data_IF_819169591125
#
_entry.id   IF_819169591125
#
_cell.length_a   1.000
_cell.length_b   1.000
_cell.length_c   1.000
_cell.angle_alpha   90.00
_cell.angle_beta   90.00
_cell.angle_gamma   90.00
#
_symmetry.space_group_name_H-M   'P 1'
#
loop_
_entity.id
_entity.type
_entity.pdbx_description
1 polymer ?
#
# COMPACT_ATOMS: atom_id res chain seq x y z
N UNK A 1 -3.30 21.35 -25.48
CA UNK A 1 -3.41 22.46 -26.50
C UNK A 1 -4.84 23.76 -25.85
N UNK A 2 -4.51 24.80 -25.55
CA UNK A 2 -5.54 25.39 -24.98
C UNK A 2 -5.68 26.58 -26.68
N UNK A 3 -7.47 27.13 -26.36
CA UNK A 3 -7.69 28.25 -27.03
C UNK A 3 -7.95 29.20 -26.10
N UNK A 4 -7.79 30.49 -26.73
CA UNK A 4 -8.48 31.92 -25.40
C UNK A 4 -9.39 32.39 -27.02
N UNK A 5 -10.50 32.81 -26.16
CA UNK A 5 -11.58 33.36 -26.79
C UNK A 5 -11.75 34.59 -26.01
N UNK A 6 -11.48 35.71 -27.16
CA UNK A 6 -11.73 37.36 -26.43
C UNK A 6 -13.14 37.72 -25.66
N UNK A 7 -14.05 37.18 -25.09
CA UNK A 7 -15.25 37.14 -25.35
C UNK A 7 -15.70 36.63 -23.43
N UNK A 8 -15.46 37.20 -22.98
CA UNK A 8 -15.45 36.89 -21.59
C UNK A 8 -16.95 35.87 -21.37
N UNK A 9 -16.62 35.06 -20.10
CA UNK A 9 -17.42 33.38 -19.85
C UNK A 9 -18.83 34.52 -19.35
N UNK A 10 -18.94 35.59 -18.68
CA UNK A 10 -19.58 36.32 -17.85
C UNK A 10 -19.20 37.46 -18.27
N UNK A 11 -20.51 38.35 -18.24
CA UNK A 11 -20.19 40.53 -18.69
C UNK A 11 -20.19 41.11 -17.44
N UNK A 12 -18.70 41.64 -17.52
CA UNK A 12 -18.00 42.15 -15.98
C UNK A 12 -18.23 43.43 -16.41
N UNK A 13 -19.07 44.39 -15.59
CA UNK A 13 -19.53 45.49 -15.48
C UNK A 13 -19.81 46.33 -14.16
N UNK A 14 -18.89 47.55 -13.97
CA UNK A 14 -18.58 47.89 -12.70
C UNK A 14 -18.81 49.53 -12.84
N UNK A 15 -19.84 49.92 -12.19
CA UNK A 15 -20.83 51.19 -12.03
C UNK A 15 -19.60 52.10 -11.39
N UNK A 16 -19.38 52.22 -10.20
CA UNK A 16 -18.63 53.17 -9.47
C UNK A 16 -17.12 52.04 -8.99
N UNK A 17 -15.82 52.67 -9.42
CA UNK A 17 -14.94 51.61 -8.91
C UNK A 17 -14.60 52.50 -7.14
N UNK A 18 -14.37 51.25 -6.48
CA UNK A 18 -13.71 50.90 -5.28
C UNK A 18 -12.37 50.28 -5.33
N UNK A 19 -11.46 51.03 -4.95
CA UNK A 19 -9.94 50.59 -5.00
C UNK A 19 -9.80 49.46 -3.70
N UNK A 20 -10.56 49.88 -2.82
CA UNK A 20 -10.55 48.91 -1.36
C UNK A 20 -11.03 47.59 -1.75
N UNK A 21 -12.52 47.65 -2.20
CA UNK A 21 -12.96 47.06 -2.67
C UNK A 21 -11.98 45.48 -3.84
N UNK A 22 -11.06 46.37 -4.72
CA UNK A 22 -10.68 46.29 -5.78
C UNK A 22 -9.62 45.23 -5.35
N UNK A 23 -8.87 45.51 -3.98
CA UNK A 23 -7.64 45.37 -3.30
C UNK A 23 -8.23 43.68 -2.54
N UNK A 24 -9.70 43.86 -2.27
CA UNK A 24 -10.47 42.55 -1.52
C UNK A 24 -10.41 41.67 -2.58
N UNK A 25 -10.40 41.74 -3.91
CA UNK A 25 -11.41 40.77 -4.72
C UNK A 25 -10.06 40.11 -5.49
N UNK A 26 -8.42 40.91 -4.86
CA UNK A 26 -7.14 39.41 -4.60
C UNK A 26 -7.22 38.41 -4.17
N UNK A 27 -8.47 38.58 -2.76
CA UNK A 27 -8.04 36.95 -2.36
C UNK A 27 -8.64 35.97 -3.47
N UNK A 28 -9.72 35.89 -4.53
CA UNK A 28 -10.04 34.95 -5.65
C UNK A 28 -9.27 35.60 -6.69
N UNK A 29 -7.92 36.25 -7.01
CA UNK A 29 -7.50 36.09 -7.95
C UNK A 29 -6.08 35.13 -7.58
N UNK A 30 -5.40 35.85 -6.69
CA UNK A 30 -4.17 35.99 -6.12
C UNK A 30 -4.50 34.89 -4.58
N UNK A 31 -5.47 34.58 -4.00
CA UNK A 31 -5.65 33.90 -2.90
C UNK A 31 -5.39 32.29 -2.75
N UNK A 32 -5.77 31.90 -1.59
CA UNK A 32 -5.58 30.53 -1.29
C UNK A 32 -6.55 29.69 -1.29
N UNK A 33 -7.56 30.48 -1.97
CA UNK A 33 -8.71 29.79 -2.44
C UNK A 33 -9.58 30.10 -3.53
N UNK A 34 -8.67 31.32 -4.18
CA UNK A 34 -9.09 31.78 -5.11
C UNK A 34 -8.51 31.15 -6.84
N UNK A 35 -9.16 31.28 -7.67
CA UNK A 35 -9.46 30.93 -9.22
C UNK A 35 -8.06 30.07 -9.38
N UNK A 36 -7.31 31.10 -9.45
CA UNK A 36 -6.15 30.45 -9.77
C UNK A 36 -5.79 29.19 -9.36
N UNK A 37 -5.84 29.06 -8.24
CA UNK A 37 -5.52 27.82 -7.09
C UNK A 37 -6.20 26.85 -7.57
N UNK A 38 -7.69 26.87 -7.75
CA UNK A 38 -8.67 25.66 -8.16
C UNK A 38 -8.35 25.53 -10.09
N UNK A 39 -7.88 26.52 -10.81
CA UNK A 39 -7.65 26.27 -12.09
C UNK A 39 -6.58 25.10 -12.07
N UNK A 40 -5.33 25.39 -11.32
CA UNK A 40 -4.51 24.63 -11.41
C UNK A 40 -4.12 23.33 -10.70
N UNK A 41 -4.59 23.21 -9.88
CA UNK A 41 -5.13 22.05 -8.77
C UNK A 41 -5.81 21.52 -9.69
N UNK A 42 -6.82 21.48 -9.83
CA UNK A 42 -7.44 20.61 -11.03
C UNK A 42 -7.22 20.19 -12.27
N UNK A 43 -6.48 20.81 -13.20
CA UNK A 43 -5.54 21.03 -14.09
C UNK A 43 -4.03 19.95 -13.99
N UNK A 44 -3.79 19.69 -12.88
CA UNK A 44 -2.68 19.31 -12.66
C UNK A 44 -2.82 17.63 -12.10
N UNK A 45 -3.82 17.78 -11.36
CA UNK A 45 -4.91 16.38 -10.84
C UNK A 45 -5.32 15.60 -12.02
N UNK A 46 -5.83 16.47 -13.03
CA UNK A 46 -6.36 15.68 -14.16
C UNK A 46 -4.99 15.21 -15.58
N UNK A 47 -3.94 15.84 -14.96
CA UNK A 47 -3.02 14.92 -15.90
C UNK A 47 -2.37 13.98 -14.93
N UNK A 48 -2.38 13.92 -13.64
CA UNK A 48 -2.10 12.92 -13.02
C UNK A 48 -3.02 11.65 -13.05
N UNK A 49 -4.39 11.81 -13.35
CA UNK A 49 -5.63 11.31 -12.75
C UNK A 49 -5.55 10.10 -14.12
N UNK A 50 -5.62 8.76 -14.10
CA UNK A 50 -5.74 7.67 -14.90
C UNK A 50 -7.21 7.28 -15.44
N UNK A 51 -8.20 7.67 -14.75
CA UNK A 51 -9.29 7.32 -14.86
C UNK A 51 -10.24 8.55 -16.04
N UNK A 52 -9.99 7.98 -17.25
CA UNK A 52 -10.49 9.15 -18.04
C UNK A 52 -11.65 9.86 -18.08
N UNK A 53 -12.49 9.63 -17.62
CA UNK A 53 -14.36 10.36 -17.29
C UNK A 53 -14.17 11.25 -16.07
N UNK A 54 -13.35 11.16 -14.97
CA UNK A 54 -12.97 11.92 -13.61
C UNK A 54 -11.42 12.84 -14.53
N UNK A 55 -10.95 12.27 -15.22
CA UNK A 55 -9.91 12.73 -15.83
C UNK A 55 -10.56 14.64 -16.92
N UNK A 56 -10.96 13.77 -17.81
CA UNK A 56 -12.08 14.80 -18.22
C UNK A 56 -12.91 15.93 -17.51
N UNK A 57 -13.45 14.99 -16.51
CA UNK A 57 -14.41 16.33 -15.80
C UNK A 57 -13.22 17.61 -15.24
N UNK A 58 -12.09 16.79 -14.28
CA UNK A 58 -10.82 17.68 -14.06
C UNK A 58 -10.46 18.85 -14.90
N UNK A 59 -10.11 18.24 -16.12
CA UNK A 59 -9.94 19.26 -16.81
C UNK A 59 -10.79 20.06 -17.85
N UNK A 60 -12.04 19.92 -17.98
CA UNK A 60 -13.35 20.41 -17.84
C UNK A 60 -13.60 21.69 -17.30
N UNK A 61 -13.61 21.36 -15.63
CA UNK A 61 -13.51 22.28 -14.44
C UNK A 61 -12.38 23.22 -14.52
N UNK A 62 -10.91 22.77 -14.72
CA UNK A 62 -10.02 23.43 -14.33
C UNK A 62 -9.74 24.42 -15.39
N UNK A 63 -10.44 23.96 -16.60
CA UNK A 63 -10.20 25.18 -17.84
C UNK A 63 -11.72 26.40 -17.27
N UNK A 64 -12.33 25.88 -16.82
CA UNK A 64 -13.38 27.06 -16.37
C UNK A 64 -13.04 27.95 -15.79
N UNK A 65 -11.99 27.30 -14.52
CA UNK A 65 -11.92 28.26 -13.55
C UNK A 65 -10.46 29.27 -13.84
N UNK A 66 -10.01 28.90 -15.01
CA UNK A 66 -9.50 30.05 -15.86
C UNK A 66 -10.12 31.01 -16.23
N UNK A 67 -11.18 30.31 -16.77
CA UNK A 67 -12.02 31.97 -17.30
C UNK A 67 -12.90 32.61 -16.04
N UNK A 68 -12.91 32.00 -15.26
CA UNK A 68 -13.30 32.76 -13.90
C UNK A 68 -11.87 33.41 -13.50
N UNK A 69 -11.05 32.98 -13.61
CA UNK A 69 -9.50 34.06 -12.86
C UNK A 69 -9.66 35.29 -14.28
N UNK A 70 -10.35 35.14 -15.36
CA UNK A 70 -10.79 36.17 -16.33
C UNK A 70 -11.31 37.36 -15.78
N UNK A 71 -12.37 36.88 -15.38
CA UNK A 71 -13.73 37.78 -14.75
C UNK A 71 -13.34 38.24 -13.75
N UNK A 72 -12.92 37.24 -12.51
CA UNK A 72 -12.51 38.33 -11.12
C UNK A 72 -11.24 39.18 -11.39
N UNK A 73 -10.03 38.85 -12.50
CA UNK A 73 -9.11 39.96 -12.69
C UNK A 73 -9.80 40.56 -13.32
N UNK A 74 -10.88 40.90 -14.42
CA UNK A 74 -11.10 41.79 -14.98
C UNK A 74 -11.93 43.44 -14.48
N UNK A 75 -12.71 42.39 -12.89
CA UNK A 75 -13.89 43.27 -11.93
C UNK A 75 -12.17 43.56 -11.19
N UNK A 76 -11.43 43.43 -10.76
CA UNK A 76 -10.60 43.83 -9.93
C UNK A 76 -9.14 45.21 -10.53
N UNK A 77 -9.34 44.55 -11.90
CA UNK A 77 -8.71 45.35 -12.77
C UNK A 77 -9.15 46.95 -13.09
N UNK A 78 -10.75 46.71 -12.99
CA UNK A 78 -11.92 47.92 -12.93
C UNK A 78 -11.80 49.02 -11.49
N UNK A 79 -12.19 48.24 -10.72
CA UNK A 79 -12.04 48.66 -9.01
C UNK A 79 -10.73 49.73 -9.00
N UNK A 80 -9.49 48.83 -9.33
CA UNK A 80 -8.36 49.27 -8.84
C UNK A 80 -7.87 50.10 -9.90
N UNK A 81 -8.49 50.71 -10.69
CA UNK A 81 -7.93 51.83 -11.96
C UNK A 81 -8.08 53.29 -11.48
N UNK A 82 -8.32 53.76 -10.58
CA UNK A 82 -8.29 54.77 -9.69
C UNK A 82 -6.82 55.13 -9.22
N UNK A 83 -6.49 53.86 -8.64
CA UNK A 83 -5.05 53.94 -7.68
C UNK A 83 -3.97 54.53 -8.69
N UNK A 84 -3.98 54.19 -10.23
CA UNK A 84 -3.13 54.71 -10.97
C UNK A 84 -2.82 56.52 -10.84
N UNK A 85 -4.07 56.94 -10.92
CA UNK A 85 -4.30 58.41 -11.09
C UNK A 85 -4.48 59.44 -10.16
N UNK A 86 -5.12 58.82 -8.74
CA UNK A 86 -6.13 59.19 -8.15
C UNK A 86 -5.10 59.22 -6.86
N UNK A 87 -3.99 60.00 -5.82
CA UNK A 87 -3.35 59.78 -5.26
C UNK A 87 -3.97 59.23 -3.22
N UNK A 88 -5.33 59.55 -3.27
CA UNK A 88 -6.10 58.95 -2.16
C UNK A 88 -6.19 57.76 -2.57
N UNK A 89 -6.75 57.46 -3.49
CA UNK A 89 -6.78 55.74 -3.98
C UNK A 89 -5.35 54.85 -4.09
N UNK A 90 -4.07 55.81 -4.18
CA UNK A 90 -3.04 55.48 -4.23
C UNK A 90 -2.52 55.42 -2.98
N UNK A 91 -2.88 55.44 -2.49
CA UNK A 91 -2.14 55.70 -0.76
C UNK A 91 -3.20 54.65 0.26
N UNK A 92 -4.33 54.32 -0.41
CA UNK A 92 -5.06 52.97 0.44
C UNK A 92 -3.82 51.48 -0.03
N UNK A 93 -3.77 51.59 -0.99
CA UNK A 93 -2.94 50.45 -1.34
C UNK A 93 -1.27 50.85 -2.42
N UNK A 94 -0.33 51.52 -1.77
CA UNK A 94 0.96 51.57 -2.22
C UNK A 94 1.43 50.54 -3.15
N UNK A 95 1.41 49.37 -2.95
CA UNK A 95 1.67 47.90 -3.85
C UNK A 95 1.11 48.19 -4.90
N UNK A 96 0.08 47.73 -4.84
CA UNK A 96 -1.24 47.66 -6.16
C UNK A 96 -0.70 49.51 -7.06
N UNK A 97 -0.68 50.39 -6.24
CA UNK A 97 -0.77 51.81 -7.12
C UNK A 97 1.14 51.99 -7.64
N UNK A 98 2.01 51.95 -7.33
CA UNK A 98 3.02 51.98 -7.83
C UNK A 98 4.33 50.79 -8.34
N UNK A 99 3.91 49.73 -7.60
CA UNK A 99 4.88 48.48 -8.26
C UNK A 99 3.52 47.72 -9.17
N UNK A 100 2.39 47.51 -9.39
CA UNK A 100 1.31 47.16 -9.97
C UNK A 100 0.71 48.01 -11.04
N UNK A 101 0.95 49.35 -11.06
CA UNK A 101 0.27 50.14 -11.98
C UNK A 101 -1.45 50.76 -12.24
N UNK A 102 -1.71 50.49 -11.19
CA UNK A 102 -2.88 50.32 -10.54
C UNK A 102 -3.95 49.16 -11.39
N UNK A 103 -2.82 48.15 -11.52
CA UNK A 103 -3.63 46.60 -12.36
C UNK A 103 -3.43 45.18 -11.20
N UNK A 104 -3.94 44.43 -11.46
CA UNK A 104 -3.90 43.24 -11.10
C UNK A 104 -2.55 42.49 -11.15
N UNK A 105 -2.23 41.93 -9.70
CA UNK A 105 -1.01 41.33 -10.01
C UNK A 105 -1.28 39.87 -9.15
N UNK A 106 -0.15 39.21 -8.99
CA UNK A 106 -0.59 37.62 -8.51
C UNK A 106 -0.18 37.78 -6.60
N UNK A 107 -0.93 38.73 -6.32
CA UNK A 107 -0.89 38.34 -4.74
C UNK A 107 -2.40 38.36 -4.15
N UNK A 108 -2.13 38.28 -3.12
CA UNK A 108 -3.99 38.13 -2.49
C UNK A 108 -4.12 39.61 -1.83
N UNK A 109 -5.19 39.47 -1.23
CA UNK A 109 -5.76 41.12 -0.23
C UNK A 109 -5.16 41.39 0.33
N UNK A 110 -3.68 40.84 0.96
CA UNK A 110 -3.08 41.40 1.79
C UNK A 110 -1.04 41.70 1.14
N UNK A 111 -1.23 41.35 -0.52
CA UNK A 111 0.10 41.65 -0.92
C UNK A 111 1.45 39.99 -0.63
N UNK A 112 0.49 39.16 -0.53
CA UNK A 112 1.66 37.93 -0.06
C UNK A 112 1.43 37.35 -1.53
N UNK A 113 2.63 36.90 -2.04
CA UNK A 113 2.36 36.20 -3.34
C UNK A 113 1.82 34.72 -3.72
N UNK A 114 1.20 35.01 -4.36
CA UNK A 114 0.43 33.09 -4.82
C UNK A 114 1.69 32.24 -4.58
N UNK A 115 1.57 31.32 -4.38
CA UNK A 115 2.28 30.35 -4.03
C UNK A 115 1.58 28.70 -4.66
N UNK A 116 2.42 28.18 -4.88
CA UNK A 116 2.46 26.59 -5.19
C UNK A 116 1.46 25.55 -4.33
N UNK A 117 2.19 26.26 -2.45
CA UNK A 117 1.45 25.56 -1.53
C UNK A 117 -0.06 25.95 -1.47
N UNK A 118 -0.62 26.72 -2.05
CA UNK A 118 -1.79 26.25 -1.73
C UNK A 118 -2.80 24.76 -2.31
N UNK A 119 -1.77 24.74 -3.70
CA UNK A 119 -2.33 23.40 -4.18
C UNK A 119 -2.74 22.07 -3.65
N UNK A 120 -3.42 21.12 -3.64
CA UNK A 120 -3.71 20.11 -3.13
C UNK A 120 -3.70 18.62 -3.92
N UNK A 121 -2.62 18.54 -4.27
CA UNK A 121 -2.20 17.51 -5.38
C UNK A 121 -2.03 16.49 -4.90
N UNK A 122 -2.57 15.20 -4.85
CA UNK A 122 -1.82 13.42 -4.15
C UNK A 122 -1.42 12.39 -4.92
N UNK A 123 -2.16 12.40 -5.88
CA UNK A 123 -2.21 11.57 -7.17
C UNK A 123 -2.97 10.74 -6.70
N UNK A 124 -3.81 10.43 -5.95
CA UNK A 124 -4.68 9.68 -4.95
C UNK A 124 -5.91 10.52 -5.37
N UNK A 125 -6.98 9.66 -6.27
CA UNK A 125 -8.17 10.23 -7.09
C UNK A 125 -9.53 11.04 -6.05
N UNK A 126 -9.65 10.12 -5.14
CA UNK A 126 -10.50 9.40 -3.81
C UNK A 126 -10.44 10.56 -2.78
N UNK A 127 -9.03 11.21 -2.84
CA UNK A 127 -8.27 12.27 -2.10
C UNK A 127 -8.41 13.78 -2.58
N UNK A 128 -8.65 13.86 -3.75
CA UNK A 128 -7.99 14.65 -4.68
C UNK A 128 -9.46 15.24 -4.73
N UNK A 129 -10.38 14.43 -5.37
CA UNK A 129 -11.75 14.92 -4.81
C UNK A 129 -12.33 15.15 -3.84
N UNK A 130 -12.09 15.19 -2.82
CA UNK A 130 -12.44 15.48 -1.53
C UNK A 130 -11.76 16.71 -1.10
N UNK A 131 -10.53 16.86 -1.63
CA UNK A 131 -9.53 18.08 -1.14
C UNK A 131 -10.40 18.90 -2.56
N UNK A 132 -11.26 18.98 -3.42
CA UNK A 132 -11.60 19.85 -4.60
C UNK A 132 -12.96 19.94 -3.77
N UNK A 133 -13.94 19.66 -3.28
CA UNK A 133 -15.42 20.00 -2.76
C UNK A 133 -14.72 20.79 -1.50
N UNK A 134 -13.51 20.79 -1.08
CA UNK A 134 -13.30 21.21 0.11
C UNK A 134 -12.71 22.85 -0.69
N UNK A 135 -12.17 22.57 -1.44
CA UNK A 135 -11.92 23.82 -2.35
C UNK A 135 -12.43 25.07 -2.73
N UNK A 136 -13.74 24.45 -3.23
CA UNK A 136 -15.23 24.50 -3.92
C UNK A 136 -15.52 25.72 -2.37
N UNK A 137 -15.73 24.74 -1.23
CA UNK A 137 -16.25 25.07 -0.07
C UNK A 137 -15.78 26.43 0.38
N UNK A 138 -14.31 26.47 0.58
CA UNK A 138 -13.74 27.68 1.06
C UNK A 138 -14.29 28.75 -0.26
N UNK A 139 -13.83 29.08 -1.29
CA UNK A 139 -14.29 29.50 -2.55
C UNK A 139 -15.27 30.39 -2.42
N UNK A 140 -16.63 29.45 -2.11
CA UNK A 140 -17.62 29.40 -2.56
C UNK A 140 -17.93 30.56 -0.84
N UNK A 141 -17.77 30.45 0.24
CA UNK A 141 -17.66 31.17 1.56
C UNK A 141 -17.04 32.50 1.44
N UNK A 142 -15.66 32.63 0.58
CA UNK A 142 -15.14 33.88 0.06
C UNK A 142 -15.75 34.58 -0.72
N UNK A 143 -16.24 33.88 -2.02
CA UNK A 143 -17.29 35.15 -2.68
C UNK A 143 -19.01 35.75 -1.74
N UNK A 144 -18.72 34.76 -0.85
CA UNK A 144 -20.43 35.23 -0.09
C UNK A 144 -19.78 36.62 0.78
N UNK A 145 -18.89 36.43 1.64
CA UNK A 145 -18.48 37.74 2.14
C UNK A 145 -17.63 38.63 1.00
N UNK A 146 -17.26 38.59 0.19
CA UNK A 146 -17.06 39.93 -1.32
C UNK A 146 -18.43 40.13 -1.59
N UNK A 147 -19.56 39.48 -1.96
CA UNK A 147 -20.78 40.11 -2.02
C UNK A 147 -21.34 40.54 -1.18
N UNK A 148 -21.26 40.60 0.54
CA UNK A 148 -21.70 41.09 1.43
C UNK A 148 -20.97 42.70 1.46
N UNK A 149 -19.55 42.44 1.11
CA UNK A 149 -18.48 43.96 1.25
C UNK A 149 -18.69 44.66 0.00
N UNK A 150 -19.66 44.57 -1.04
CA UNK A 150 -19.87 44.86 -2.12
C UNK A 150 -20.85 45.85 -2.34
N UNK A 151 -20.87 47.14 -2.85
CA UNK A 151 -22.21 48.13 -3.20
C UNK A 151 -22.48 47.87 -4.30
N UNK A 152 -21.28 48.25 -5.29
CA UNK A 152 -21.65 47.93 -6.98
C UNK A 152 -22.84 46.19 -7.94
N UNK A 153 -23.84 46.93 -8.33
CA UNK A 153 -24.56 46.21 -8.54
C UNK A 153 -24.00 44.49 -9.61
N UNK A 154 -23.13 45.59 -10.66
CA UNK A 154 -22.81 44.46 -11.56
C UNK A 154 -21.78 44.08 -10.86
N UNK A 155 -20.90 43.83 -10.22
CA UNK A 155 -20.19 43.40 -9.48
C UNK A 155 -20.84 42.49 -8.69
N UNK A 156 -21.64 42.66 -7.90
CA UNK A 156 -22.46 41.36 -7.22
C UNK A 156 -23.05 40.53 -8.39
N UNK A 157 -23.02 40.80 -9.36
CA UNK A 157 -24.08 40.10 -10.08
C UNK A 157 -23.10 38.84 -10.48
N UNK A 158 -21.77 39.68 -10.92
CA UNK A 158 -21.08 38.14 -11.19
C UNK A 158 -20.41 37.68 -10.35
N UNK A 159 -20.10 38.36 -9.28
CA UNK A 159 -19.97 37.42 -7.96
C UNK A 159 -20.83 36.56 -7.59
N UNK A 160 -21.86 36.43 -7.81
CA UNK A 160 -23.05 35.50 -7.45
C UNK A 160 -23.38 34.29 -8.36
N UNK A 161 -22.76 35.01 -9.91
CA UNK A 161 -22.94 34.09 -11.23
C UNK A 161 -21.36 32.94 -10.52
N UNK A 162 -20.26 33.46 -10.17
CA UNK A 162 -18.97 32.84 -9.60
C UNK A 162 -19.47 31.91 -8.82
N UNK A 163 -20.15 32.40 -7.33
CA UNK A 163 -20.49 31.88 -6.09
C UNK A 163 -21.10 30.59 -6.89
N UNK A 164 -22.13 30.88 -7.33
CA UNK A 164 -23.03 29.99 -7.74
C UNK A 164 -22.54 28.77 -8.70
N UNK A 165 -21.34 29.15 -9.21
CA UNK A 165 -20.40 28.01 -9.95
C UNK A 165 -19.49 27.27 -9.00
N UNK A 166 -19.11 27.62 -7.91
CA UNK A 166 -18.99 27.20 -7.25
C UNK A 166 -19.46 25.72 -6.55
N UNK A 167 -21.09 26.34 -6.28
CA UNK A 167 -21.63 25.19 -5.36
C UNK A 167 -21.87 23.80 -6.93
N UNK A 168 -21.85 24.31 -8.05
CA UNK A 168 -22.01 23.14 -9.34
C UNK A 168 -20.54 22.33 -9.14
N UNK A 169 -19.85 23.14 -9.12
CA UNK A 169 -18.50 22.20 -9.00
C UNK A 169 -17.66 21.10 -8.08
N UNK A 170 -18.54 21.98 -6.97
CA UNK A 170 -18.67 20.78 -5.66
C UNK A 170 -19.86 20.22 -5.90
N UNK A 171 -21.07 20.04 -6.15
CA UNK A 171 -22.19 18.83 -6.55
C UNK A 171 -21.27 17.91 -7.92
N UNK A 172 -20.48 18.39 -8.64
CA UNK A 172 -19.77 17.76 -10.14
C UNK A 172 -18.47 17.12 -9.18
N UNK A 173 -18.02 17.06 -8.24
CA UNK A 173 -17.25 16.32 -7.64
C UNK A 173 -17.55 15.90 -6.92
N UNK A 174 -18.85 15.77 -5.45
CA UNK A 174 -19.26 15.24 -4.89
C UNK A 174 -20.18 13.81 -5.04
N UNK A 175 -20.64 14.14 -6.13
CA UNK A 175 -21.06 13.04 -7.55
C UNK A 175 -19.64 12.18 -7.82
N UNK A 176 -18.60 12.58 -8.33
CA UNK A 176 -17.80 12.07 -9.12
C UNK A 176 -16.96 11.16 -8.30
N UNK A 177 -17.03 12.00 -6.68
CA UNK A 177 -16.43 10.58 -5.52
C UNK A 177 -16.85 9.44 -5.30
N UNK A 178 -18.83 9.92 -5.33
CA UNK A 178 -20.11 8.81 -5.02
C UNK A 178 -20.12 7.49 -6.32
N UNK A 179 -19.64 8.31 -7.10
CA UNK A 179 -19.68 7.33 -8.43
C UNK A 179 -18.79 6.12 -8.16
N UNK A 180 -17.62 6.33 -7.87
CA UNK A 180 -16.44 5.18 -7.22
C UNK A 180 -16.88 4.12 -6.31
N UNK A 181 -18.12 4.36 -5.58
CA UNK A 181 -18.64 3.25 -4.95
C UNK A 181 -17.21 2.89 -3.96
N UNK A 182 -16.79 3.77 -3.68
CA UNK A 182 -15.76 3.66 -2.48
C UNK A 182 -16.68 3.52 -1.14
N UNK A 183 -16.21 3.01 0.18
CA UNK A 183 -17.12 2.92 1.38
C UNK A 183 -16.08 4.82 2.04
N UNK A 184 -16.92 5.32 2.31
CA UNK A 184 -16.49 6.94 2.69
C UNK A 184 -15.56 6.99 3.70
N UNK A 185 -14.91 5.80 4.75
CA UNK A 185 -13.68 6.25 5.46
C UNK A 185 -12.23 5.47 5.07
N UNK A 186 -12.33 4.78 3.44
CA UNK A 186 -11.91 3.81 3.03
C UNK A 186 -10.79 4.82 2.00
N UNK A 187 -9.59 5.06 2.44
CA UNK A 187 -8.46 5.78 1.27
C UNK A 187 -7.33 4.94 1.43
N UNK A 188 -6.93 4.97 0.50
CA UNK A 188 -5.72 3.94 -0.12
C UNK A 188 -6.07 2.58 -0.25
N UNK A 189 -5.04 1.80 -0.19
CA UNK A 189 -5.19 0.06 0.00
C UNK A 189 -4.84 -0.46 1.41
N UNK A 190 -4.30 0.19 2.40
CA UNK A 190 -3.94 0.01 3.61
C UNK A 190 -4.92 -0.20 4.88
N UNK A 191 -5.95 -1.29 5.13
CA UNK A 191 -6.76 -0.78 6.01
C UNK A 191 -6.54 -0.45 7.04
N UNK A 192 -6.72 0.32 8.41
CA UNK A 192 -6.48 0.76 9.66
C UNK A 192 -6.54 -0.64 10.54
N UNK A 193 -5.95 -0.34 11.88
CA UNK A 193 -5.23 -1.15 12.91
C UNK A 193 -7.11 -1.39 13.10
N UNK A 194 -7.48 -2.56 13.41
CA UNK A 194 -8.64 -3.31 13.82
C UNK A 194 -8.78 -2.57 14.95
N UNK A 195 -10.37 -2.35 15.56
CA UNK A 195 -10.51 -1.95 16.96
C UNK A 195 -9.88 -0.18 17.44
N UNK A 196 -8.68 -0.19 16.87
CA UNK A 196 -7.90 1.21 17.22
C UNK A 196 -8.49 1.90 16.36
N UNK A 197 -9.42 2.03 15.28
CA UNK A 197 -9.84 2.88 13.90
C UNK A 197 -11.25 3.62 14.81
N UNK A 198 -11.73 2.38 16.23
CA UNK A 198 -12.77 2.78 16.45
C UNK A 198 -12.62 3.73 17.53
N UNK A 199 -11.69 3.96 18.03
CA UNK A 199 -11.38 4.75 19.25
C UNK A 199 -11.22 5.85 19.28
N UNK A 200 -12.27 6.90 20.10
CA UNK A 200 -12.52 8.48 20.36
C UNK A 200 -11.56 8.29 21.25
N UNK A 201 -10.64 9.34 21.61
CA UNK A 201 -9.46 9.66 22.47
C UNK A 201 -10.28 11.52 23.22
N UNK A 202 -10.25 11.42 24.51
CA UNK A 202 -11.36 12.66 25.03
C UNK A 202 -9.74 13.54 25.51
N UNK A 203 -8.87 13.43 24.88
CA UNK A 203 -7.56 14.28 25.17
C UNK A 203 -8.04 15.93 25.70
N UNK A 204 -9.37 16.89 25.72
CA UNK A 204 -9.73 17.93 25.68
C UNK A 204 -10.10 17.60 27.00
N UNK A 205 -10.31 17.49 28.08
CA UNK A 205 -11.20 16.50 29.12
C UNK A 205 -11.62 17.78 29.90
N UNK A 206 -13.02 17.57 30.95
CA UNK A 206 -13.19 18.51 31.87
C UNK A 206 -14.00 19.67 31.72
N UNK A 207 -13.81 20.77 33.07
CA UNK A 207 -14.82 21.70 32.53
C UNK A 207 -13.48 22.97 32.50
N UNK A 208 -13.76 24.24 31.49
CA UNK A 208 -13.11 25.18 31.61
C UNK A 208 -14.06 26.59 31.79
N UNK A 209 -13.16 28.01 31.82
CA UNK A 209 -13.13 28.95 32.94
C UNK A 209 -14.48 29.47 31.89
N UNK A 210 -14.73 28.99 30.87
CA UNK A 210 -16.19 29.78 29.96
C UNK A 210 -17.09 28.66 30.55
N UNK A 211 -17.49 27.83 30.56
CA UNK A 211 -18.43 27.00 31.31
C UNK A 211 -17.90 25.78 29.83
N UNK A 212 -17.26 25.38 29.18
CA UNK A 212 -17.13 24.21 28.48
C UNK A 212 -17.31 22.81 28.88
N UNK A 213 -17.66 21.94 28.78
CA UNK A 213 -17.64 20.32 29.09
C UNK A 213 -17.38 19.44 28.13
N UNK A 214 -17.05 18.45 28.64
CA UNK A 214 -16.95 17.14 27.58
C UNK A 214 -18.44 16.71 27.51
N UNK A 215 -17.93 16.62 25.88
CA UNK A 215 -19.40 16.91 24.97
C UNK A 215 -19.46 15.57 24.32
N UNK A 216 -20.60 15.20 24.36
CA UNK A 216 -20.92 13.99 23.69
C UNK A 216 -21.98 13.66 22.57
N UNK A 217 -21.49 13.01 21.46
CA UNK A 217 -22.47 13.07 19.91
C UNK A 217 -22.13 12.09 19.27
N UNK A 218 -22.78 11.91 17.94
CA UNK A 218 -22.46 10.99 17.33
C UNK A 218 -20.85 10.76 16.62
N UNK A 219 -20.23 11.75 16.70
CA UNK A 219 -19.08 11.79 16.47
C UNK A 219 -17.68 11.24 17.78
N UNK A 220 -18.34 10.75 18.50
CA UNK A 220 -17.54 10.17 19.87
C UNK A 220 -17.99 9.50 20.68
N UNK A 221 -19.71 9.12 20.56
CA UNK A 221 -20.62 7.34 21.00
C UNK A 221 -21.69 7.39 20.13
N UNK A 222 -21.90 6.35 20.42
CA UNK A 222 -22.72 5.32 19.25
C UNK A 222 -22.49 3.84 18.82
N UNK A 223 -22.84 3.39 17.87
CA UNK A 223 -22.19 2.39 17.16
C UNK A 223 -21.69 2.26 16.35
N UNK A 224 -20.25 1.61 17.19
CA UNK A 224 -18.72 1.89 16.22
C UNK A 224 -17.73 2.46 17.03
N UNK A 225 -18.30 3.37 17.94
CA UNK A 225 -17.39 4.00 19.02
C UNK A 225 -16.73 3.46 19.82
N UNK A 226 -16.09 3.41 20.70
CA UNK A 226 -15.44 3.53 21.76
C UNK A 226 -14.38 4.36 22.73
N UNK A 227 -15.00 5.01 23.00
CA UNK A 227 -14.65 6.51 23.33
C UNK A 227 -13.96 6.20 25.11
N UNK A 228 -12.82 6.66 24.63
CA UNK A 228 -11.15 6.85 25.70
C UNK A 228 -10.90 7.94 26.15
N UNK A 229 -10.84 7.75 27.56
CA UNK A 229 -10.28 8.28 28.58
C UNK A 229 -9.03 8.80 28.23
N UNK A 230 -8.31 9.85 28.36
CA UNK A 230 -7.16 10.53 27.97
C UNK A 230 -6.12 9.69 28.85
N UNK A 231 -5.13 8.92 28.03
CA UNK A 231 -4.08 8.24 28.09
C UNK A 231 -3.15 9.45 29.44
N UNK A 232 -2.77 10.38 28.69
CA UNK A 232 -1.99 10.99 29.77
C UNK A 232 -3.07 11.15 30.99
N UNK A 233 -4.42 11.11 31.14
CA UNK A 233 -4.72 10.78 32.68
C UNK A 233 -4.50 9.45 33.31
N UNK A 234 -4.14 8.78 32.65
CA UNK A 234 -3.96 7.22 33.21
C UNK A 234 -2.78 7.09 33.75
N UNK A 235 -2.56 7.12 35.27
CA UNK A 235 -1.43 7.23 36.08
C UNK A 235 -0.96 5.61 35.52
N UNK A 236 0.47 6.08 35.10
CA UNK A 236 0.84 4.73 34.80
C UNK A 236 1.79 3.97 35.88
N UNK A 237 1.27 2.93 36.31
CA UNK A 237 2.32 1.71 36.35
C UNK A 237 3.15 1.10 35.94
N UNK A 238 4.71 1.42 36.53
CA UNK A 238 5.92 1.57 35.24
C UNK A 238 5.67 0.25 34.91
N UNK A 239 4.88 -0.62 35.30
CA UNK A 239 4.93 -2.71 35.01
C UNK A 239 3.67 -2.91 34.40
N UNK A 240 2.85 -2.28 34.02
CA UNK A 240 1.73 -1.80 33.01
C UNK A 240 1.88 -2.03 31.70
N UNK A 241 1.43 -3.15 31.35
CA UNK A 241 1.30 -2.81 29.68
C UNK A 241 0.67 -2.02 29.16
N UNK A 242 1.23 -0.84 27.73
CA UNK A 242 0.83 0.28 27.06
C UNK A 242 -0.98 -0.31 27.06
N UNK A 243 -1.62 0.42 26.96
CA UNK A 243 -3.29 0.62 26.84
C UNK A 243 -3.67 0.57 25.71
N UNK A 244 -2.62 1.46 24.58
CA UNK A 244 -3.40 1.11 23.50
C UNK A 244 -2.04 -0.12 23.06
N UNK A 245 -2.97 -0.45 21.52
CA UNK A 245 -2.12 -1.63 21.42
C UNK A 245 -2.33 -1.75 19.71
N UNK A 246 -1.40 -1.16 18.87
CA UNK A 246 -1.39 -0.92 17.64
C UNK A 246 -0.87 -2.43 16.69
N UNK A 247 -1.47 -3.09 16.52
CA UNK A 247 -1.43 -4.48 15.63
C UNK A 247 -1.35 -4.00 14.04
N UNK A 248 -0.52 -4.32 13.32
CA UNK A 248 -0.64 -3.80 11.87
C UNK A 248 -1.44 -4.75 11.29
N UNK A 249 -2.50 -4.08 10.63
CA UNK A 249 -3.73 -3.98 9.92
C UNK A 249 -3.51 -5.93 8.96
N UNK A 250 -4.08 -6.54 9.17
CA UNK A 250 -3.86 -8.02 7.88
C UNK A 250 -3.92 -7.41 6.60
N UNK A 251 -2.75 -7.48 6.17
CA UNK A 251 -2.89 -7.56 4.38
C UNK A 251 -3.81 -7.78 4.39
N UNK A 252 -4.80 -7.35 3.00
CA UNK A 252 -5.60 -7.86 2.66
C UNK A 252 -5.53 -9.04 1.79
N UNK A 253 -5.64 -10.10 2.32
CA UNK A 253 -5.33 -11.43 1.53
C UNK A 253 -5.35 -11.26 0.28
N UNK A 254 -4.41 -11.17 -0.42
CA UNK A 254 -4.33 -11.77 -2.05
C UNK A 254 -4.69 -13.03 -2.51
N UNK A 255 -6.22 -12.94 -2.85
CA UNK A 255 -6.75 -14.16 -2.86
C UNK A 255 -5.95 -15.13 -3.91
N UNK A 256 -5.09 -15.89 -3.33
CA UNK A 256 -4.50 -16.93 -3.96
C UNK A 256 -3.70 -17.35 -3.09
N UNK A 257 -2.93 -16.67 -2.17
CA UNK A 257 -1.64 -17.10 -1.80
C UNK A 257 -1.36 -17.85 -0.49
N UNK A 258 -2.85 -17.70 0.02
CA UNK A 258 -3.45 -18.70 1.41
C UNK A 258 -3.78 -19.97 1.46
N UNK A 259 -4.07 -20.06 -0.02
CA UNK A 259 -4.99 -21.44 -0.63
C UNK A 259 -3.71 -22.24 -1.49
N UNK A 260 -2.55 -21.33 -2.11
CA UNK A 260 -1.59 -22.16 -1.81
C UNK A 260 -0.45 -22.72 -0.67
N UNK A 261 -0.67 -21.74 -0.10
CA UNK A 261 0.28 -21.84 1.39
C UNK A 261 -0.48 -23.44 1.79
N UNK A 262 -1.83 -23.49 1.64
CA UNK A 262 -2.91 -24.72 2.30
C UNK A 262 -2.68 -25.20 1.28
N UNK A 263 -2.41 -25.46 0.49
CA UNK A 263 -2.04 -26.77 -1.02
C UNK A 263 -0.40 -26.99 -0.90
N UNK A 264 0.23 -26.53 -0.59
CA UNK A 264 1.76 -26.82 -0.35
C UNK A 264 1.72 -27.68 0.83
N UNK A 265 1.27 -27.01 1.88
CA UNK A 265 1.17 -27.90 3.25
C UNK A 265 0.48 -29.07 3.48
N UNK A 266 -0.57 -29.76 2.74
CA UNK A 266 -1.45 -30.63 1.94
C UNK A 266 -0.25 -31.53 1.27
N UNK A 267 0.39 -31.26 0.54
CA UNK A 267 1.53 -32.60 -0.47
C UNK A 267 2.15 -32.54 0.38
N UNK A 268 3.04 -31.27 1.52
CA UNK A 268 3.58 -32.26 2.02
C UNK A 268 3.59 -32.96 3.20
N UNK A 269 2.24 -33.34 4.14
CA UNK A 269 1.57 -33.87 4.82
C UNK A 269 1.75 -35.11 4.43
N UNK A 270 1.54 -35.39 2.94
CA UNK A 270 1.46 -36.64 2.26
C UNK A 270 2.89 -37.33 1.62
N UNK A 271 3.50 -36.20 1.69
CA UNK A 271 5.00 -36.80 1.06
C UNK A 271 5.53 -37.65 2.51
N UNK A 272 5.25 -36.86 3.78
CA UNK A 272 6.00 -37.04 5.31
C UNK A 272 5.32 -38.45 5.79
N UNK A 273 3.65 -38.99 5.12
CA UNK A 273 3.07 -39.60 5.59
C UNK A 273 3.18 -40.95 4.66
N UNK A 274 4.10 -40.56 4.28
CA UNK A 274 4.19 -42.08 2.42
C UNK A 274 6.25 -42.18 3.37
N UNK A 275 7.03 -41.17 3.65
CA UNK A 275 8.31 -41.43 4.15
C UNK A 275 8.32 -42.50 5.24
N UNK A 276 7.31 -41.73 6.69
CA UNK A 276 7.02 -42.79 7.34
C UNK A 276 7.20 -44.38 7.09
N UNK A 277 6.33 -44.72 6.49
CA UNK A 277 6.37 -45.97 6.04
C UNK A 277 7.51 -46.49 4.89
N UNK A 278 8.36 -45.84 4.40
CA UNK A 278 9.50 -46.35 3.34
C UNK A 278 10.74 -46.64 3.68
N UNK A 279 10.84 -45.68 5.13
CA UNK A 279 12.15 -45.28 5.60
C UNK A 279 12.44 -46.67 6.32
N UNK A 280 11.42 -47.28 7.36
CA UNK A 280 11.78 -48.74 7.67
C UNK A 280 12.51 -49.69 6.89
N UNK A 281 11.88 -49.56 5.80
CA UNK A 281 12.55 -50.65 4.47
C UNK A 281 14.19 -50.18 4.00
N UNK A 282 14.53 -48.75 4.01
CA UNK A 282 15.88 -48.06 4.22
C UNK A 282 16.48 -48.58 4.99
N UNK A 283 16.18 -48.66 6.35
CA UNK A 283 16.92 -49.13 7.63
C UNK A 283 17.45 -50.38 7.13
N UNK A 284 16.47 -51.37 7.13
CA UNK A 284 16.43 -52.25 6.97
C UNK A 284 17.47 -53.08 6.05
N UNK A 285 17.85 -52.31 4.83
CA UNK A 285 18.32 -52.52 3.81
C UNK A 285 20.01 -51.80 3.73
N UNK A 286 19.88 -50.98 4.59
CA UNK A 286 21.29 -50.43 4.85
C UNK A 286 22.51 -51.41 5.56
N UNK A 287 23.49 -51.33 4.99
CA UNK A 287 24.60 -52.48 5.20
C UNK A 287 25.62 -51.78 6.66
N UNK A 288 25.82 -50.83 6.47
CA UNK A 288 26.64 -49.59 7.60
C UNK A 288 26.01 -49.40 8.40
N UNK A 289 26.80 -49.43 9.62
CA UNK A 289 25.65 -49.41 10.97
C UNK A 289 25.21 -47.35 11.51
N UNK A 290 26.43 -46.65 10.15
CA UNK A 290 26.44 -45.45 10.33
C UNK A 290 25.25 -45.11 9.22
N UNK A 291 24.60 -45.39 8.56
CA UNK A 291 23.77 -45.19 7.85
C UNK A 291 22.58 -45.71 7.90
N UNK A 292 22.53 -46.77 8.69
CA UNK A 292 21.05 -47.11 9.40
C UNK A 292 20.89 -46.34 10.57
N UNK A 293 22.16 -45.79 11.29
CA UNK A 293 21.79 -45.49 12.55
C UNK A 293 21.14 -43.72 11.35
N UNK A 294 21.66 -43.59 10.82
CA UNK A 294 21.54 -41.71 9.96
C UNK A 294 19.71 -41.91 9.52
N UNK A 295 19.22 -43.08 9.04
CA UNK A 295 17.76 -43.42 8.63
C UNK A 295 17.27 -43.40 9.67
N UNK A 296 16.89 -44.25 11.48
CA UNK A 296 16.66 -44.22 12.03
C UNK A 296 16.41 -42.45 12.50
N UNK A 297 17.47 -41.75 12.66
CA UNK A 297 17.12 -40.41 13.10
C UNK A 297 15.95 -39.87 12.24
N UNK A 298 17.01 -39.64 11.07
CA UNK A 298 15.68 -39.19 10.03
C UNK A 298 14.15 -39.48 9.95
N UNK A 299 13.60 -40.84 10.58
CA UNK A 299 12.53 -41.36 10.20
C UNK A 299 12.23 -41.15 11.50
N UNK A 300 12.64 -40.23 13.18
CA UNK A 300 11.94 -40.13 13.70
C UNK A 300 12.29 -38.10 13.88
N UNK A 301 12.79 -37.86 12.91
CA UNK A 301 12.06 -36.36 12.87
C UNK A 301 11.21 -36.31 11.57
N UNK A 302 11.12 -37.26 10.75
CA UNK A 302 9.75 -37.55 9.75
C UNK A 302 8.68 -37.70 10.56
N UNK A 303 8.64 -38.44 11.48
CA UNK A 303 7.91 -37.86 12.61
C UNK A 303 6.95 -37.07 13.32
N UNK A 304 8.03 -36.94 13.79
CA UNK A 304 7.89 -35.05 14.11
C UNK A 304 7.43 -34.35 13.10
N UNK A 305 7.77 -34.17 11.89
CA UNK A 305 7.72 -33.09 10.69
C UNK A 305 5.97 -33.33 10.33
N UNK A 306 5.59 -34.53 10.64
CA UNK A 306 3.71 -34.76 10.36
C UNK A 306 3.17 -33.92 11.94
N UNK A 307 3.42 -34.08 13.01
CA UNK A 307 2.79 -33.87 13.94
C UNK A 307 3.16 -31.70 13.74
N UNK A 308 4.13 -31.50 13.21
CA UNK A 308 4.36 -29.74 13.01
C UNK A 308 3.74 -29.56 12.09
N UNK A 309 3.63 -30.59 10.93
CA UNK A 309 2.24 -30.19 9.84
C UNK A 309 0.86 -29.86 10.45
N UNK A 310 0.73 -30.59 11.04
CA UNK A 310 -0.57 -30.57 12.17
C UNK A 310 -0.89 -29.54 12.83
N UNK A 311 0.20 -28.90 13.46
CA UNK A 311 0.35 -28.17 13.91
C UNK A 311 -0.13 -26.90 12.99
N UNK A 312 0.53 -26.46 12.24
CA UNK A 312 0.55 -25.66 10.87
C UNK A 312 -0.65 -25.51 10.67
N UNK A 313 -1.27 -26.48 10.48
CA UNK A 313 -2.59 -26.58 10.15
C UNK A 313 -3.92 -26.05 11.18
N UNK A 314 -3.33 -26.37 12.90
CA UNK A 314 -3.91 -25.84 13.41
C UNK A 314 -3.84 -24.41 13.88
N UNK A 315 -3.09 -23.94 13.43
CA UNK A 315 -2.67 -22.48 13.79
C UNK A 315 -3.07 -21.69 12.34
N UNK A 316 -3.62 -22.05 11.30
CA UNK A 316 -4.02 -21.64 10.14
C UNK A 316 -5.47 -21.82 10.37
N UNK A 317 -6.22 -22.25 11.27
CA UNK A 317 -7.67 -22.46 11.26
C UNK A 317 -8.38 -23.58 9.87
N UNK A 318 -7.36 -24.42 9.99
CA UNK A 318 -7.70 -25.30 8.76
C UNK A 318 -7.54 -26.95 9.56
N UNK A 319 -8.30 -27.53 8.68
CA UNK A 319 -8.08 -29.12 9.20
C UNK A 319 -6.79 -30.24 8.30
N UNK A 320 -5.85 -30.59 8.85
CA UNK A 320 -5.42 -31.38 8.21
C UNK A 320 -5.82 -32.34 7.41
N UNK A 321 -5.90 -32.27 6.44
CA UNK A 321 -6.26 -33.13 5.11
C UNK A 321 -5.06 -33.10 3.81
N UNK A 322 -4.41 -34.13 4.25
CA UNK A 322 -3.28 -34.45 2.69
C UNK A 322 -4.01 -34.93 1.74
N UNK A 323 -2.97 -34.24 0.73
CA UNK A 323 -3.40 -34.34 -0.75
C UNK A 323 -2.39 -35.44 -1.25
N UNK A 324 -2.77 -36.25 -2.15
CA UNK A 324 -2.01 -37.07 -2.97
C UNK A 324 -0.86 -36.58 -3.43
N UNK A 325 0.26 -36.84 -2.79
CA UNK A 325 1.23 -36.28 -3.45
C UNK A 325 2.33 -37.37 -4.18
N UNK A 326 1.89 -36.97 -5.70
CA UNK A 326 2.59 -37.89 -6.75
C UNK A 326 4.10 -37.75 -7.08
N UNK A 327 4.75 -36.90 -6.52
CA UNK A 327 6.13 -36.24 -6.72
C UNK A 327 6.75 -37.57 -5.44
N UNK A 328 6.24 -37.26 -4.35
CA UNK A 328 7.15 -38.39 -3.43
C UNK A 328 6.78 -39.77 -3.73
N UNK A 329 5.24 -39.83 -4.28
CA UNK A 329 4.51 -41.39 -4.74
C UNK A 329 6.26 -42.18 -5.95
N UNK A 330 6.86 -41.01 -6.86
CA UNK A 330 7.54 -41.86 -7.42
C UNK A 330 9.02 -41.92 -6.93
N UNK A 331 9.14 -40.85 -6.34
CA UNK A 331 10.39 -40.88 -5.37
C UNK A 331 10.55 -42.80 -4.24
N UNK A 332 9.45 -42.72 -3.63
CA UNK A 332 9.51 -43.72 -2.70
C UNK A 332 9.46 -45.03 -3.79
N UNK A 333 9.09 -45.15 -4.59
CA UNK A 333 9.14 -46.61 -5.53
C UNK A 333 10.32 -46.30 -6.42
N UNK A 334 11.12 -45.51 -6.95
CA UNK A 334 12.13 -45.14 -7.14
C UNK A 334 13.12 -45.85 -6.17
N UNK A 335 12.92 -45.42 -4.55
CA UNK A 335 14.17 -46.05 -3.56
C UNK A 335 13.34 -47.74 -3.27
N UNK A 336 12.39 -47.94 -3.63
CA UNK A 336 12.22 -49.33 -3.20
C UNK A 336 12.81 -50.40 -4.48
N UNK A 337 12.74 -49.54 -5.80
CA UNK A 337 13.85 -50.27 -7.04
C UNK A 337 15.21 -50.20 -6.54
N UNK A 338 15.74 -49.55 -6.10
CA UNK A 338 17.09 -49.01 -5.32
C UNK A 338 17.39 -49.98 -4.19
N UNK A 339 16.66 -50.63 -3.37
CA UNK A 339 16.57 -51.55 -2.90
C UNK A 339 16.93 -53.13 -3.10
N UNK A 340 15.94 -53.17 -4.39
CA UNK A 340 15.94 -54.46 -4.74
C UNK A 340 17.43 -54.83 -6.15
N UNK A 341 17.94 -53.89 -6.63
CA UNK A 341 18.91 -53.88 -7.01
C UNK A 341 20.11 -53.81 -6.45
N UNK A 342 20.01 -53.09 -5.38
CA UNK A 342 21.70 -52.80 -4.27
C UNK A 342 21.94 -54.79 -3.80
N UNK A 343 20.64 -55.29 -3.55
CA UNK A 343 20.69 -56.37 -3.01
C UNK A 343 21.45 -57.75 -3.41
N UNK A 344 22.29 -57.15 -5.12
CA UNK A 344 23.48 -57.56 -6.20
C UNK A 344 24.54 -56.77 -5.73
N UNK A 345 24.77 -56.11 -5.14
CA UNK A 345 26.07 -54.85 -5.31
C UNK A 345 26.95 -55.42 -3.91
N UNK A 346 27.76 -54.87 -4.26
CA UNK A 346 29.18 -54.62 -2.96
C UNK A 346 28.60 -53.99 -1.83
N UNK A 347 28.66 -54.45 -0.90
CA UNK A 347 28.21 -53.36 0.61
C UNK A 347 28.72 -52.08 0.34
N UNK A 348 29.73 -51.31 -0.17
CA UNK A 348 29.34 -50.29 -0.36
C UNK A 348 28.87 -49.30 -1.60
N UNK A 349 28.95 -50.40 -2.50
CA UNK A 349 27.82 -49.79 -4.02
C UNK A 349 26.82 -50.11 -3.49
N UNK A 350 25.91 -50.97 -2.65
CA UNK A 350 24.73 -51.16 -2.39
C UNK A 350 24.11 -49.70 -1.43
N UNK A 351 25.13 -49.36 -0.09
CA UNK A 351 24.53 -48.31 0.58
C UNK A 351 24.44 -46.89 -0.15
N UNK A 352 25.96 -46.57 -1.06
CA UNK A 352 26.28 -45.60 -2.02
C UNK A 352 24.80 -45.15 -2.56
N UNK A 353 24.29 -46.23 -3.17
CA UNK A 353 23.08 -46.43 -3.79
C UNK A 353 21.78 -46.32 -3.12
N UNK A 354 21.55 -46.91 -1.74
CA UNK A 354 20.26 -45.90 -0.94
C UNK A 354 21.11 -44.34 -0.38
N UNK A 355 21.86 -43.91 -0.29
CA UNK A 355 21.53 -42.66 -0.11
C UNK A 355 22.10 -41.42 -0.93
N UNK A 356 21.65 -42.29 -2.57
CA UNK A 356 21.50 -41.37 -3.53
C UNK A 356 20.04 -41.53 -3.91
N UNK A 357 19.41 -42.21 -3.10
CA UNK A 357 17.81 -42.26 -3.37
C UNK A 357 17.07 -41.46 -2.20
N UNK A 358 17.73 -42.02 -0.91
CA UNK A 358 17.12 -41.07 0.12
C UNK A 358 17.62 -39.07 -0.27
N UNK A 359 18.73 -38.56 -0.65
CA UNK A 359 19.15 -37.41 -1.10
C UNK A 359 18.10 -36.67 -2.06
N UNK A 360 17.14 -37.38 -3.15
CA UNK A 360 16.14 -37.13 -4.33
C UNK A 360 15.25 -36.71 -2.99
N UNK A 361 15.38 -37.59 -2.00
CA UNK A 361 13.89 -37.51 -1.40
C UNK A 361 14.28 -36.19 -0.34
N UNK A 362 15.62 -35.89 0.30
CA UNK A 362 15.33 -34.44 0.86
C UNK A 362 15.75 -33.27 0.00
N UNK A 363 15.86 -33.13 -1.22
CA UNK A 363 15.71 -32.74 -1.99
C UNK A 363 14.72 -32.06 -2.79
N UNK A 364 13.84 -33.32 -2.89
CA UNK A 364 12.13 -32.85 -2.84
C UNK A 364 11.40 -31.87 -1.44
N UNK A 365 11.90 -32.48 -0.12
CA UNK A 365 11.54 -31.88 0.75
C UNK A 365 11.61 -30.25 0.80
N UNK A 366 13.16 -30.53 1.01
CA UNK A 366 13.88 -29.23 0.74
C UNK A 366 12.98 -27.87 0.05
N UNK A 367 12.95 -28.41 -1.30
CA UNK A 367 12.28 -27.31 -2.01
C UNK A 367 10.64 -27.06 -1.72
N UNK A 368 10.12 -27.95 -1.07
CA UNK A 368 8.84 -28.10 -0.66
C UNK A 368 8.60 -27.12 0.67
N UNK A 369 9.52 -27.41 1.76
CA UNK A 369 9.48 -26.76 2.69
C UNK A 369 10.42 -25.25 2.57
N UNK A 370 11.02 -25.11 1.56
CA UNK A 370 11.51 -23.53 1.35
C UNK A 370 10.51 -22.71 0.85
N UNK A 371 9.29 -23.55 -0.27
CA UNK A 371 8.35 -22.59 -0.52
C UNK A 371 6.72 -23.05 0.28
N UNK A 372 6.72 -23.36 1.27
CA UNK A 372 5.81 -23.64 2.18
C UNK A 372 6.21 -22.28 2.78
N UNK A 373 7.59 -22.27 3.55
CA UNK A 373 8.48 -21.10 4.57
C UNK A 373 8.22 -19.70 4.04
N UNK A 374 8.32 -19.59 2.80
CA UNK A 374 8.34 -17.96 2.11
C UNK A 374 7.32 -17.48 1.62
N UNK A 375 6.14 -18.76 1.54
CA UNK A 375 4.61 -18.24 1.28
C UNK A 375 3.92 -18.28 2.91
N UNK A 376 4.55 -18.64 4.39
CA UNK A 376 4.18 -18.08 4.88
C UNK A 376 4.96 -16.76 5.79
N UNK A 377 5.68 -16.77 5.31
CA UNK A 377 6.23 -15.38 5.82
C UNK A 377 5.82 -14.22 4.81
N UNK A 378 5.33 -14.66 3.44
CA UNK A 378 5.22 -13.36 2.76
C UNK A 378 3.63 -12.78 3.57
N UNK A 379 2.85 -14.41 3.64
CA UNK A 379 1.46 -14.25 4.65
C UNK A 379 1.71 -13.50 5.80
N UNK A 380 3.16 -13.37 6.59
CA UNK A 380 3.32 -13.23 7.82
C UNK A 380 2.62 -13.96 9.34
N UNK A 381 2.05 -15.44 9.08
CA UNK A 381 2.47 -16.30 9.68
C UNK A 381 2.99 -16.67 10.26
N UNK A 382 3.90 -15.63 11.38
CA UNK A 382 5.30 -16.11 12.06
C UNK A 382 5.34 -17.33 12.61
N UNK A 383 4.06 -17.59 13.13
CA UNK A 383 4.59 -18.67 14.11
C UNK A 383 4.61 -20.23 13.24
N UNK A 384 3.98 -20.29 11.92
CA UNK A 384 3.71 -21.01 11.03
C UNK A 384 5.37 -21.20 10.29
N UNK A 385 5.75 -19.79 9.94
CA UNK A 385 7.64 -20.08 9.90
C UNK A 385 8.52 -20.38 10.40
N UNK A 386 8.29 -20.13 11.44
CA UNK A 386 9.25 -21.01 12.74
C UNK A 386 8.89 -22.45 12.86
N UNK A 387 8.00 -23.17 12.57
CA UNK A 387 7.43 -24.41 12.93
C UNK A 387 8.20 -25.27 11.53
N UNK A 388 7.69 -24.35 10.22
CA UNK A 388 8.68 -24.77 8.84
C UNK A 388 10.22 -24.92 9.20
N UNK A 389 10.67 -23.52 9.35
CA UNK A 389 11.56 -23.47 9.29
C UNK A 389 13.08 -24.24 10.14
N UNK A 390 12.08 -24.84 11.34
CA UNK A 390 12.77 -26.11 11.74
C UNK A 390 13.13 -27.60 11.30
N UNK A 391 11.30 -27.43 10.05
CA UNK A 391 11.83 -28.41 9.60
C UNK A 391 12.99 -28.72 8.45
N UNK A 392 12.82 -27.77 8.07
CA UNK A 392 13.43 -27.42 6.56
C UNK A 392 15.41 -27.37 6.95
N UNK A 393 15.17 -26.98 8.19
CA UNK A 393 16.51 -27.05 8.44
C UNK A 393 17.22 -28.65 9.42
N UNK A 394 16.52 -29.28 9.44
CA UNK A 394 16.15 -31.23 9.63
C UNK A 394 16.64 -31.71 8.74
N UNK A 395 15.82 -31.09 7.27
CA UNK A 395 16.43 -31.86 5.95
C UNK A 395 17.35 -31.37 5.42
N UNK A 396 17.71 -30.18 5.63
CA UNK A 396 19.20 -29.91 5.33
C UNK A 396 19.95 -30.29 5.58
N UNK A 397 20.28 -30.66 7.06
CA UNK A 397 20.80 -31.57 7.99
C UNK A 397 21.38 -33.06 7.58
N UNK A 398 20.05 -33.33 7.17
CA UNK A 398 19.96 -35.11 7.13
C UNK A 398 20.91 -35.24 5.61
N UNK A 399 20.56 -34.10 4.54
CA UNK A 399 21.43 -33.84 3.31
C UNK A 399 22.49 -33.91 3.48
N UNK A 400 22.75 -33.12 4.72
CA UNK A 400 24.78 -32.77 4.62
C UNK A 400 25.18 -34.33 5.65
N UNK A 401 24.49 -35.14 6.38
CA UNK A 401 25.08 -36.23 6.85
C UNK A 401 25.12 -37.47 6.05
N UNK A 402 24.16 -37.24 4.98
CA UNK A 402 24.54 -38.18 3.92
C UNK A 402 25.58 -38.16 2.83
N UNK A 403 25.85 -36.92 2.21
CA UNK A 403 27.27 -36.76 1.91
C UNK A 403 28.54 -37.06 2.69
N UNK A 404 28.48 -36.51 4.19
CA UNK A 404 29.27 -37.03 4.48
C UNK A 404 29.89 -38.73 4.99
N UNK A 405 28.65 -39.26 4.91
CA UNK A 405 28.94 -40.77 4.95
C UNK A 405 29.12 -41.75 3.62
N UNK A 406 28.30 -41.03 2.64
CA UNK A 406 28.64 -40.97 0.93
C UNK A 406 30.35 -40.46 1.03
N UNK A 407 30.98 -40.03 1.10
CA UNK A 407 32.64 -39.85 0.93
C UNK A 407 33.35 -40.26 1.74
N UNK A 408 32.83 -41.52 2.75
CA UNK A 408 33.38 -41.84 3.86
C UNK A 408 33.32 -43.41 2.83
N UNK A 409 32.60 -43.92 2.31
CA UNK A 409 32.27 -44.95 1.66
C UNK A 409 32.78 -45.37 0.20
N UNK A 410 32.77 -43.70 0.08
CA UNK A 410 33.78 -43.67 -1.45
C UNK A 410 35.73 -43.90 -1.01
N UNK A 411 35.42 -43.59 0.07
CA UNK A 411 37.26 -43.66 0.22
C UNK A 411 37.19 -45.12 0.60
N UNK A 412 36.94 -45.79 1.13
CA UNK A 412 36.47 -47.02 0.93
C UNK A 412 36.23 -48.35 0.01
N UNK A 413 35.96 -47.85 -1.05
CA UNK A 413 36.01 -48.01 -2.00
C UNK A 413 37.16 -48.05 -3.16
N UNK A 414 37.55 -48.70 -3.18
CA UNK A 414 38.85 -49.19 -4.11
C UNK A 414 38.32 -48.00 -5.47
N UNK A 415 39.09 -46.60 -5.81
CA UNK A 415 39.16 -45.89 -6.71
C UNK A 415 39.62 -46.59 -7.89
N UNK A 416 38.69 -46.89 -9.25
CA UNK A 416 39.52 -47.20 -10.28
C UNK A 416 40.64 -46.27 -10.48
N UNK A 417 41.83 -46.60 -11.57
CA UNK A 417 42.97 -46.13 -11.92
C UNK A 417 42.39 -44.62 -12.53
N UNK A 418 42.64 -43.75 -12.21
CA UNK A 418 42.05 -42.60 -13.54
C UNK A 418 42.30 -42.77 -15.19
N UNK A 419 41.25 -42.70 -15.25
CA UNK A 419 41.19 -42.62 -17.07
C UNK A 419 41.98 -41.47 -17.64
N UNK A 420 42.76 -41.60 -18.49
CA UNK A 420 43.66 -40.14 -18.87
C UNK A 420 42.72 -40.02 -20.20
N UNK A 421 42.48 -38.92 -20.33
CA UNK A 421 41.46 -38.13 -21.51
C UNK A 421 42.54 -37.91 -22.17
N UNK A 422 42.41 -38.38 -23.26
CA UNK A 422 43.10 -37.76 -24.31
C UNK A 422 42.52 -36.58 -25.18
N UNK A 423 42.88 -35.43 -25.06
CA UNK A 423 41.73 -34.35 -25.90
C UNK A 423 42.02 -34.29 -27.56
N UNK A 424 41.13 -34.65 -28.12
CA UNK A 424 41.54 -34.69 -29.65
C UNK A 424 41.36 -33.48 -30.09
N UNK A 425 43.16 -32.47 -30.72
CA UNK A 425 42.73 -31.27 -31.40
C UNK A 425 41.98 -31.62 -32.55
N UNK A 426 41.00 -31.27 -32.57
CA UNK A 426 40.06 -31.22 -33.86
C UNK A 426 40.89 -29.56 -35.06
N UNK A 427 40.80 -29.76 -35.96
CA UNK A 427 41.26 -28.41 -36.92
C UNK A 427 40.05 -27.57 -37.06
N UNK A 428 40.13 -26.12 -37.41
CA UNK A 428 39.18 -25.79 -37.85
C UNK A 428 39.46 -26.09 -38.92
N UNK A 429 38.44 -26.46 -40.01
CA UNK A 429 37.92 -26.25 -41.38
C UNK A 429 37.44 -24.82 -42.15
N UNK A 430 38.42 -24.43 -42.84
CA UNK A 430 38.50 -23.42 -43.59
C UNK A 430 37.69 -23.53 -44.95
N UNK A 431 36.41 -22.79 -45.32
CA UNK A 431 35.67 -23.40 -46.83
C UNK A 431 34.38 -22.39 -46.84
#
# INVERSE_FOLDING_TARGET
>A
MYHHVKKLMFTVRVDEPDPRFGNMLLEQFGGANGELAAAMQYSIQGLNCEDPDRKDLLMDIGTEELSHLEVVGSLARLHLKPSKFDREAAEADPLIAIAGGGGVNLFNSQGNAWTADYLKITGELDVDLRSNIAAEARAKIVYERLINFCDDAGTKDALQFLMTREITHMKAFALALESMGKPTFSIGRIAPTPGLVDQFFNDSTGSGDNGEIDTRGPWNEGDGWVFMESPALQSGDPGAAPSIVAESSPSEAFVGFDDLLIDQLRDLLHAEKQLTKALPEMIEAARYDQLRELFTIHLAETEAQVDRLDECFGLLGKKPRAKPCKGMQGLVEEGGEVIKESAKKDDAAADLALIGAVQRVEHYEIAGYTTARNLAQQLRYGAVVALLSKTLAEEENADQLLNQVARSLMSVAKMPAAIEQTLSEDEPTAG
#
